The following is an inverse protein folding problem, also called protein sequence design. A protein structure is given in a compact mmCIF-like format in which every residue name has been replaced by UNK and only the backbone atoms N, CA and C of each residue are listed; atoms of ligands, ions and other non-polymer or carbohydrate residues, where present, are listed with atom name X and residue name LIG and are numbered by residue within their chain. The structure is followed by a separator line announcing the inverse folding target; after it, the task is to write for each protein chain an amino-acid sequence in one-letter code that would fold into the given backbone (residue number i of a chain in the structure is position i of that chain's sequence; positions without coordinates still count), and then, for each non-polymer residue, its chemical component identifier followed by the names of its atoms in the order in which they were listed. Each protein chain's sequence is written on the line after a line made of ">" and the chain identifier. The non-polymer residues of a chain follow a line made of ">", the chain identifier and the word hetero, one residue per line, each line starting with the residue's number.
data_IF_488978075934
#
_entry.id   IF_488978075934
#
_cell.length_a   1.000
_cell.length_b   1.000
_cell.length_c   1.000
_cell.angle_alpha   90.00
_cell.angle_beta   90.00
_cell.angle_gamma   90.00
#
_symmetry.space_group_name_H-M   'P 1'
#
loop_
_entity.id
_entity.type
_entity.pdbx_description
1 polymer ?
#
# COMPACT_ATOMS: atom_id res chain seq x y z
N UNK A 1 20.86 19.78 -14.02
CA UNK A 1 19.71 20.25 -13.23
C UNK A 1 18.35 18.69 -13.57
N UNK A 2 18.64 17.44 -13.60
CA UNK A 2 17.46 16.77 -14.37
C UNK A 2 17.29 15.46 -13.26
N UNK A 3 17.64 15.57 -11.81
CA UNK A 3 18.30 14.83 -10.89
C UNK A 3 17.35 14.81 -9.60
N UNK A 4 16.30 15.47 -9.85
CA UNK A 4 15.62 16.51 -8.73
C UNK A 4 13.84 15.51 -8.77
N UNK A 5 13.49 14.92 -9.73
CA UNK A 5 12.04 14.16 -10.07
C UNK A 5 12.15 12.56 -9.70
N UNK A 6 13.32 11.68 -9.37
CA UNK A 6 13.32 10.50 -9.92
C UNK A 6 13.16 9.95 -8.15
N UNK A 7 13.38 11.28 -7.29
CA UNK A 7 13.40 11.06 -5.74
C UNK A 7 12.03 11.18 -5.05
N UNK A 8 11.38 11.97 -5.85
CA UNK A 8 9.54 12.14 -5.30
C UNK A 8 9.14 11.23 -5.40
N UNK A 9 9.32 9.97 -6.09
CA UNK A 9 8.23 8.82 -6.75
C UNK A 9 9.20 7.43 -5.68
N UNK A 10 10.40 7.40 -5.24
CA UNK A 10 10.74 6.50 -4.31
C UNK A 10 10.01 6.81 -2.80
N UNK A 11 9.64 8.18 -2.49
CA UNK A 11 8.77 8.46 -0.95
C UNK A 11 7.55 7.41 -1.33
N UNK A 12 6.96 7.62 -2.83
CA UNK A 12 5.34 7.26 -3.09
C UNK A 12 5.27 5.54 -3.25
N UNK A 13 6.44 4.27 -3.19
CA UNK A 13 6.54 3.17 -3.64
C UNK A 13 6.81 2.22 -2.20
N UNK A 14 6.66 2.90 -1.23
CA UNK A 14 7.58 2.55 0.16
C UNK A 14 5.72 1.89 1.17
N UNK A 15 4.30 1.80 0.28
CA UNK A 15 3.88 1.73 1.68
C UNK A 15 2.56 0.62 1.10
N UNK A 16 2.86 -0.24 1.30
CA UNK A 16 1.99 -1.68 0.55
C UNK A 16 1.80 -2.48 1.69
N UNK A 17 1.86 -2.47 2.95
CA UNK A 17 2.12 -3.74 4.16
C UNK A 17 1.74 -2.81 5.69
N UNK A 18 0.60 -2.97 5.65
CA UNK A 18 0.17 -3.63 7.34
C UNK A 18 -1.81 -3.53 7.12
N UNK A 19 -1.65 -5.12 7.31
CA UNK A 19 -3.35 -5.49 8.26
C UNK A 19 -2.64 -7.08 8.97
N UNK A 20 -3.25 -7.29 9.87
CA UNK A 20 -3.47 -8.65 10.46
C UNK A 20 -3.05 -8.81 12.43
N UNK A 21 -4.11 -7.95 12.09
CA UNK A 21 -4.59 -8.56 14.11
C UNK A 21 -5.57 -7.69 14.40
N UNK A 22 -7.03 -8.09 14.52
CA UNK A 22 -7.84 -7.93 16.13
C UNK A 22 -9.64 -8.53 15.66
N UNK A 23 -9.93 -8.74 17.08
CA UNK A 23 -10.67 -10.16 16.57
C UNK A 23 -12.16 -9.27 16.00
N UNK A 24 -12.85 -10.12 15.98
CA UNK A 24 -14.78 -9.82 15.86
C UNK A 24 -15.00 -11.21 16.34
N UNK A 25 -16.12 -10.85 17.31
CA UNK A 25 -16.54 -11.73 18.04
C UNK A 25 -18.27 -12.53 17.08
N UNK A 26 -18.60 -13.86 17.13
CA UNK A 26 -19.77 -14.21 17.11
C UNK A 26 -20.54 -13.45 16.40
N UNK A 27 -21.08 -13.60 14.61
CA UNK A 27 -22.47 -13.38 14.52
C UNK A 27 -23.10 -14.37 13.53
N UNK A 28 -23.97 -14.95 13.78
CA UNK A 28 -24.44 -16.30 13.27
C UNK A 28 -24.76 -16.12 11.21
N UNK A 29 -23.49 -17.34 11.15
CA UNK A 29 -23.63 -17.33 9.57
C UNK A 29 -24.62 -18.35 9.07
N UNK A 30 -25.14 -17.35 7.97
CA UNK A 30 -26.14 -18.49 7.20
C UNK A 30 -25.66 -19.87 7.01
N UNK A 31 -26.10 -20.67 5.87
CA UNK A 31 -25.93 -22.23 5.81
C UNK A 31 -24.97 -21.92 5.00
N UNK A 32 -23.52 -22.27 4.77
CA UNK A 32 -22.47 -22.54 3.98
C UNK A 32 -22.85 -23.60 3.36
N UNK A 33 -23.02 -23.50 1.76
CA UNK A 33 -22.91 -24.33 0.31
C UNK A 33 -21.49 -25.22 1.40
N UNK A 34 -22.27 -26.73 0.86
CA UNK A 34 -21.09 -27.47 1.48
C UNK A 34 -19.72 -27.64 0.58
N UNK A 35 -18.66 -27.75 1.30
CA UNK A 35 -17.58 -27.07 0.67
C UNK A 35 -17.10 -28.40 -0.03
N UNK A 36 -16.23 -27.46 -1.50
CA UNK A 36 -16.05 -28.94 -2.17
C UNK A 36 -15.02 -29.38 -1.56
N UNK A 37 -14.31 -30.92 -2.02
CA UNK A 37 -13.18 -31.08 -1.85
C UNK A 37 -11.75 -30.60 -2.23
N UNK A 38 -10.86 -30.63 -1.12
CA UNK A 38 -9.70 -29.82 -1.29
C UNK A 38 -9.00 -30.01 -2.49
N UNK A 39 -9.40 -31.21 -3.35
CA UNK A 39 -8.11 -31.40 -4.39
C UNK A 39 -9.03 -30.98 -5.77
N UNK A 40 -10.39 -30.99 -5.66
CA UNK A 40 -11.20 -30.02 -6.74
C UNK A 40 -10.57 -28.78 -6.62
N UNK A 41 -10.68 -28.12 -5.28
CA UNK A 41 -10.47 -26.72 -5.00
C UNK A 41 -8.71 -26.66 -5.41
N UNK A 42 -7.96 -27.21 -5.50
CA UNK A 42 -6.74 -27.25 -5.33
C UNK A 42 -6.09 -27.43 -7.32
N UNK A 43 -7.01 -28.50 -8.10
CA UNK A 43 -7.15 -28.51 -9.43
C UNK A 43 -7.76 -27.25 -10.01
N UNK A 44 -8.70 -26.51 -9.64
CA UNK A 44 -9.28 -25.57 -10.35
C UNK A 44 -8.41 -24.02 -10.06
N UNK A 45 -7.57 -24.04 -8.91
CA UNK A 45 -6.56 -23.10 -8.99
C UNK A 45 -5.40 -22.89 -9.95
N UNK A 46 -4.98 -24.21 -9.89
CA UNK A 46 -3.78 -24.46 -11.12
C UNK A 46 -4.49 -24.60 -12.71
N UNK A 47 -5.83 -24.55 -12.87
CA UNK A 47 -5.96 -24.79 -14.20
C UNK A 47 -6.19 -22.87 -14.29
N UNK A 48 -6.73 -21.66 -13.51
CA UNK A 48 -6.44 -20.72 -13.29
C UNK A 48 -5.27 -20.38 -13.66
N UNK A 49 -4.16 -20.88 -12.78
CA UNK A 49 -2.91 -20.25 -12.45
C UNK A 49 -2.60 -21.08 -14.26
N UNK A 50 -2.50 -22.17 -14.97
CA UNK A 50 -2.41 -22.42 -16.31
C UNK A 50 -2.64 -21.76 -17.61
N UNK A 51 -4.11 -20.99 -17.04
CA UNK A 51 -4.49 -20.05 -18.24
C UNK A 51 -3.59 -18.14 -17.73
N UNK A 52 -2.89 -18.30 -16.95
CA UNK A 52 -1.80 -16.96 -16.43
C UNK A 52 -3.38 -16.12 -15.79
N UNK A 53 -4.37 -16.85 -14.92
CA UNK A 53 -5.33 -15.92 -14.29
C UNK A 53 -5.04 -16.12 -13.23
N UNK A 54 -4.00 -15.29 -12.35
CA UNK A 54 -3.22 -15.90 -10.84
C UNK A 54 -4.76 -15.38 -9.80
N UNK A 55 -5.43 -14.31 -10.03
CA UNK A 55 -6.51 -13.84 -8.99
C UNK A 55 -7.38 -15.03 -8.82
N UNK A 56 -7.61 -15.77 -9.91
CA UNK A 56 -8.76 -16.80 -9.98
C UNK A 56 -8.10 -17.55 -9.11
N UNK A 57 -6.95 -18.13 -9.49
CA UNK A 57 -6.00 -19.01 -8.69
C UNK A 57 -5.43 -18.87 -7.05
N UNK A 58 -5.53 -17.82 -7.06
CA UNK A 58 -5.44 -17.20 -5.86
C UNK A 58 -6.75 -17.40 -4.77
N UNK A 59 -7.34 -16.58 -5.38
CA UNK A 59 -9.28 -16.70 -5.01
C UNK A 59 -9.25 -18.51 -4.82
N UNK A 60 -9.24 -19.09 -5.66
CA UNK A 60 -9.63 -20.82 -5.61
C UNK A 60 -8.74 -21.10 -4.48
N UNK A 61 -7.38 -21.04 -4.55
CA UNK A 61 -6.78 -21.85 -2.85
C UNK A 61 -6.96 -20.85 -1.74
N UNK A 62 -7.66 -19.85 -1.79
CA UNK A 62 -8.40 -19.24 -0.27
C UNK A 62 -9.83 -20.15 -0.24
N UNK A 63 -10.34 -20.67 -1.00
CA UNK A 63 -11.34 -21.35 -0.32
C UNK A 63 -11.04 -22.71 -0.59
N UNK A 64 -9.96 -23.31 -0.14
CA UNK A 64 -10.03 -24.47 0.56
C UNK A 64 -9.81 -24.62 2.02
N UNK A 65 -10.92 -25.34 2.89
CA UNK A 65 -11.15 -24.92 4.26
C UNK A 65 -10.39 -25.54 5.00
N UNK A 66 -9.21 -26.55 4.05
CA UNK A 66 -8.56 -27.43 5.15
C UNK A 66 -7.23 -26.68 5.13
N UNK A 67 -6.26 -25.82 6.36
CA UNK A 67 -5.46 -24.98 6.11
C UNK A 67 -4.22 -25.37 5.95
N UNK A 68 -3.73 -26.78 6.29
CA UNK A 68 -2.51 -27.39 5.85
C UNK A 68 -2.57 -28.08 4.80
N UNK A 69 -3.82 -28.29 4.18
CA UNK A 69 -3.44 -28.47 2.23
C UNK A 69 -3.10 -26.59 1.69
N UNK A 70 -4.04 -26.21 2.32
CA UNK A 70 -4.36 -24.74 1.70
C UNK A 70 -2.64 -24.10 1.93
N UNK A 71 -1.91 -24.13 2.85
CA UNK A 71 -0.33 -24.00 2.98
C UNK A 71 0.62 -24.95 2.35
N UNK A 72 0.42 -25.91 2.29
CA UNK A 72 1.19 -26.50 1.16
C UNK A 72 0.92 -26.28 -0.28
N UNK A 73 -0.47 -26.23 -0.80
CA UNK A 73 -1.00 -25.48 -2.04
C UNK A 73 -0.37 -24.24 -2.41
N UNK A 74 0.10 -23.34 -1.39
CA UNK A 74 0.33 -21.80 -1.38
C UNK A 74 1.82 -22.17 -1.19
N UNK A 75 2.85 -23.09 -0.62
CA UNK A 75 4.05 -23.17 -0.83
C UNK A 75 4.34 -23.39 -2.18
N UNK A 76 3.42 -24.60 -2.40
CA UNK A 76 3.49 -24.79 -4.32
C UNK A 76 3.13 -23.95 -4.73
N UNK A 77 2.31 -23.13 -5.01
CA UNK A 77 1.94 -21.98 -5.99
C UNK A 77 3.27 -20.82 -5.92
N UNK A 78 3.71 -20.30 -4.50
CA UNK A 78 4.37 -19.45 -4.99
C UNK A 78 6.17 -19.93 -5.57
N UNK A 79 6.00 -21.47 -5.59
CA UNK A 79 7.55 -21.86 -6.34
C UNK A 79 6.72 -22.12 -7.86
N UNK A 80 5.34 -21.95 -8.24
CA UNK A 80 5.15 -21.70 -9.83
C UNK A 80 5.50 -20.47 -10.92
N UNK A 81 5.43 -19.34 -10.40
CA UNK A 81 6.46 -18.43 -11.27
C UNK A 81 7.74 -18.53 -11.57
N UNK A 82 8.64 -19.71 -10.45
CA UNK A 82 9.44 -19.68 -11.24
C UNK A 82 9.63 -20.61 -12.71
N UNK A 83 9.12 -21.77 -12.29
CA UNK A 83 8.55 -23.23 -13.04
C UNK A 83 7.78 -22.72 -14.35
N UNK A 84 6.59 -21.96 -14.63
CA UNK A 84 6.16 -21.34 -15.73
C UNK A 84 7.28 -20.03 -16.30
N UNK A 85 8.29 -19.30 -15.92
CA UNK A 85 8.65 -18.07 -16.58
C UNK A 85 9.40 -19.26 -17.41
N UNK A 86 10.36 -20.50 -17.18
CA UNK A 86 10.82 -21.63 -17.90
C UNK A 86 9.96 -22.06 -19.05
N UNK A 87 8.45 -22.15 -19.01
CA UNK A 87 7.69 -22.71 -19.86
C UNK A 87 6.98 -21.78 -20.79
N UNK A 88 7.09 -20.74 -20.70
CA UNK A 88 7.14 -19.39 -22.00
C UNK A 88 7.74 -19.15 -22.48
N UNK A 89 8.97 -19.51 -22.70
CA UNK A 89 10.19 -19.13 -22.99
C UNK A 89 9.72 -19.63 -24.29
N UNK A 90 8.67 -19.40 -25.15
CA UNK A 90 9.09 -19.85 -26.47
C UNK A 90 9.07 -18.44 -27.42
N UNK A 91 7.72 -17.77 -26.56
CA UNK A 91 7.95 -16.74 -27.67
C UNK A 91 7.68 -15.04 -27.37
N UNK A 92 8.31 -14.71 -25.89
CA UNK A 92 9.31 -13.54 -25.31
C UNK A 92 10.30 -13.41 -24.62
N UNK A 93 10.93 -12.52 -25.40
CA UNK A 93 12.64 -12.63 -24.54
C UNK A 93 12.94 -12.80 -23.27
N UNK A 94 13.06 -13.88 -22.71
CA UNK A 94 13.08 -14.04 -21.59
C UNK A 94 13.86 -13.78 -19.75
N UNK A 95 14.70 -12.65 -20.97
CA UNK A 95 15.48 -11.86 -20.34
C UNK A 95 15.25 -10.96 -19.38
N UNK A 96 13.85 -10.41 -19.03
CA UNK A 96 13.79 -8.93 -18.18
C UNK A 96 12.26 -8.81 -17.88
N UNK A 97 12.28 -9.80 -16.84
CA UNK A 97 11.20 -9.85 -16.30
C UNK A 97 11.20 -9.31 -14.64
N UNK A 98 10.73 -8.11 -14.33
CA UNK A 98 10.91 -7.64 -13.02
C UNK A 98 9.76 -8.63 -12.34
N UNK A 99 10.74 -8.97 -11.12
CA UNK A 99 9.55 -9.83 -10.06
C UNK A 99 10.07 -9.35 -8.82
N UNK A 100 8.88 -8.95 -7.77
CA UNK A 100 9.01 -8.94 -6.50
C UNK A 100 8.52 -10.15 -5.89
N UNK A 101 9.34 -10.39 -4.59
CA UNK A 101 9.37 -11.67 -3.38
C UNK A 101 8.99 -11.17 -2.14
N UNK A 102 8.39 -11.56 -1.69
CA UNK A 102 8.30 -11.74 -0.36
C UNK A 102 9.22 -12.61 0.39
N UNK A 103 9.71 -12.08 1.60
CA UNK A 103 9.82 -13.24 3.04
C UNK A 103 8.65 -13.25 3.99
N UNK A 104 8.16 -14.08 4.65
CA UNK A 104 7.56 -14.12 6.09
C UNK A 104 8.57 -14.55 7.03
N UNK A 105 8.04 -14.03 8.05
CA UNK A 105 8.41 -14.68 9.42
C UNK A 105 7.29 -15.12 10.22
N UNK A 106 7.42 -15.64 11.59
CA UNK A 106 5.78 -16.50 11.89
C UNK A 106 4.78 -15.63 12.20
N UNK A 107 3.36 -15.80 11.87
CA UNK A 107 2.55 -15.11 11.83
C UNK A 107 2.09 -14.46 10.37
N UNK A 108 2.97 -14.86 9.56
CA UNK A 108 2.73 -14.61 8.18
C UNK A 108 3.17 -12.65 8.32
N UNK A 109 4.05 -12.32 8.81
CA UNK A 109 4.48 -11.03 9.11
C UNK A 109 5.40 -10.98 8.36
N UNK A 110 5.72 -9.54 7.05
CA UNK A 110 6.75 -9.70 5.74
C UNK A 110 7.71 -9.28 6.78
N UNK A 111 9.21 -10.26 6.48
CA UNK A 111 9.96 -9.66 6.91
C UNK A 111 11.05 -8.65 5.59
N UNK A 112 10.66 -9.25 4.50
CA UNK A 112 11.81 -8.35 3.20
C UNK A 112 10.69 -8.37 2.43
N UNK A 113 11.03 -7.71 1.26
CA UNK A 113 10.40 -7.49 0.50
C UNK A 113 11.44 -7.25 -0.86
N UNK A 114 11.56 -7.99 -1.66
CA UNK A 114 13.33 -8.14 -3.04
C UNK A 114 12.45 -7.58 -4.26
N UNK A 115 13.18 -7.28 -4.55
CA UNK A 115 12.97 -6.72 -6.30
C UNK A 115 14.49 -7.46 -6.78
N UNK A 116 13.92 -7.65 -8.14
CA UNK A 116 14.51 -8.63 -9.13
C UNK A 116 14.24 -7.98 -10.77
N UNK A 117 15.39 -8.09 -10.91
CA UNK A 117 15.58 -7.63 -12.95
C UNK A 117 15.71 -8.71 -13.00
N UNK A 118 15.63 -9.82 -13.81
CA UNK A 118 16.44 -10.93 -15.06
C UNK A 118 16.92 -11.69 -13.71
N UNK A 119 16.09 -12.34 -12.76
CA UNK A 119 16.39 -12.97 -11.67
C UNK A 119 17.56 -12.88 -10.77
N UNK A 120 17.98 -11.32 -10.76
CA UNK A 120 18.92 -11.19 -9.84
C UNK A 120 18.34 -10.35 -9.45
N UNK A 121 18.59 -9.82 -7.90
CA UNK A 121 18.53 -8.78 -6.75
C UNK A 121 18.91 -7.53 -7.07
N UNK A 122 18.19 -6.71 -7.40
CA UNK A 122 18.67 -5.37 -7.64
C UNK A 122 18.23 -4.38 -6.32
N UNK A 123 17.34 -4.87 -5.52
CA UNK A 123 17.05 -4.24 -4.25
C UNK A 123 16.56 -4.81 -3.29
N UNK A 124 16.39 -4.81 -2.19
CA UNK A 124 15.39 -5.13 -1.07
C UNK A 124 15.32 -4.40 0.07
N UNK A 125 14.03 -4.13 0.20
CA UNK A 125 13.30 -3.66 1.62
C UNK A 125 12.92 -5.08 2.82
N UNK A 126 14.28 -4.43 4.09
CA UNK A 126 13.77 -5.25 5.30
C UNK A 126 13.25 -4.61 6.25
N UNK A 127 12.00 -5.39 6.95
CA UNK A 127 11.34 -4.74 8.08
C UNK A 127 11.46 -5.60 9.16
N UNK A 128 11.65 -4.45 10.28
CA UNK A 128 11.22 -4.73 11.90
C UNK A 128 10.24 -4.16 12.36
N UNK A 129 9.96 -5.14 13.71
CA UNK A 129 8.51 -4.97 14.16
C UNK A 129 8.88 -4.88 15.71
N UNK A 130 8.59 -4.28 16.40
CA UNK A 130 8.16 -4.13 18.03
C UNK A 130 7.08 -3.94 18.31
N UNK A 131 6.87 -5.32 19.19
CA UNK A 131 5.23 -5.38 20.08
C UNK A 131 3.81 -5.43 19.02
N UNK A 132 4.73 -6.35 17.93
CA UNK A 132 3.69 -6.41 16.83
C UNK A 132 3.59 -4.93 15.25
N UNK A 133 4.01 -4.34 15.84
CA UNK A 133 4.23 -3.37 15.12
C UNK A 133 5.15 -2.94 14.23
N UNK A 134 5.06 -2.20 13.00
CA UNK A 134 5.97 -2.03 12.45
C UNK A 134 7.34 -0.91 12.93
N UNK A 135 8.42 -0.93 13.00
CA UNK A 135 8.94 -0.33 13.62
C UNK A 135 10.44 0.65 12.91
N UNK A 136 10.82 0.05 12.25
CA UNK A 136 12.13 0.39 10.60
C UNK A 136 11.52 -0.43 9.47
N UNK A 137 11.98 0.12 8.60
CA UNK A 137 11.88 -0.57 7.16
C UNK A 137 13.88 0.22 6.77
N UNK A 138 14.42 -0.78 5.89
CA UNK A 138 15.72 -0.29 5.41
C UNK A 138 15.45 -0.84 4.05
N UNK A 139 15.61 0.01 3.27
CA UNK A 139 15.95 -0.20 1.84
C UNK A 139 17.39 -0.09 1.30
N UNK A 140 17.64 -1.31 0.05
CA UNK A 140 19.10 -1.52 -0.23
C UNK A 140 18.62 -1.63 -1.49
N UNK A 141 19.40 -0.72 -2.39
CA UNK A 141 19.87 -1.20 -4.15
C UNK A 141 21.07 -1.18 -4.33
N UNK A 142 21.67 -2.69 -5.04
CA UNK A 142 22.75 -3.29 -5.09
C UNK A 142 23.64 -2.95 -4.22
N UNK A 143 22.85 -3.62 -2.76
CA UNK A 143 23.61 -3.97 -1.36
C UNK A 143 23.71 -2.56 -0.71
N UNK A 144 23.45 -1.59 -1.65
CA UNK A 144 23.66 -0.33 -0.77
C UNK A 144 22.86 0.36 0.27
N UNK A 145 22.56 0.74 1.06
CA UNK A 145 21.81 1.42 1.75
C UNK A 145 21.46 2.60 1.25
N UNK A 146 19.89 2.65 0.86
CA UNK A 146 19.24 4.31 0.17
C UNK A 146 19.01 4.88 1.51
N UNK A 147 17.91 4.43 1.69
CA UNK A 147 16.86 5.01 3.45
C UNK A 147 17.39 3.82 3.87
N UNK A 148 16.41 4.59 5.39
CA UNK A 148 15.95 3.95 6.42
C UNK A 148 14.92 4.63 6.91
N UNK A 149 13.64 4.13 7.27
CA UNK A 149 11.99 4.34 7.61
C UNK A 149 12.27 4.17 8.93
N UNK A 150 11.54 5.09 10.12
CA UNK A 150 11.28 4.49 11.11
C UNK A 150 9.79 5.09 11.23
N UNK A 151 8.97 4.23 12.28
CA UNK A 151 7.23 4.38 12.60
C UNK A 151 7.21 4.43 13.73
N UNK A 152 6.26 5.55 14.07
CA UNK A 152 6.09 5.70 15.82
C UNK A 152 4.01 5.51 16.07
N UNK A 153 3.69 5.04 16.74
CA UNK A 153 2.41 4.73 16.98
C UNK A 153 1.82 5.77 18.44
N UNK A 154 1.01 5.83 18.39
CA UNK A 154 0.00 6.48 19.38
C UNK A 154 -0.47 5.22 20.26
N UNK A 155 -0.74 5.69 21.69
CA UNK A 155 -1.18 4.62 22.48
C UNK A 155 -2.16 3.56 21.97
N UNK A 156 -3.12 3.94 20.91
CA UNK A 156 -4.09 3.51 20.04
C UNK A 156 -4.06 2.77 19.20
N UNK A 157 -2.67 2.64 18.89
CA UNK A 157 -1.61 1.47 17.98
C UNK A 157 -2.34 2.35 16.83
N UNK A 158 -2.85 3.87 16.15
CA UNK A 158 -2.52 4.11 14.93
C UNK A 158 -0.96 5.02 15.00
N UNK A 159 -0.54 4.99 13.39
CA UNK A 159 0.63 5.45 12.92
C UNK A 159 0.27 7.48 13.02
N UNK A 160 1.30 7.75 14.04
CA UNK A 160 1.36 8.85 13.91
C UNK A 160 2.57 10.18 13.59
N UNK A 161 4.04 9.27 13.30
CA UNK A 161 5.18 9.78 12.50
C UNK A 161 5.67 8.74 11.63
N UNK A 162 6.07 9.08 10.04
CA UNK A 162 7.27 8.64 9.46
C UNK A 162 8.30 8.99 9.48
N UNK A 163 9.91 8.72 9.68
CA UNK A 163 10.77 9.61 9.76
C UNK A 163 11.50 8.81 9.00
N UNK A 164 11.88 9.04 7.57
CA UNK A 164 12.61 8.36 6.58
C UNK A 164 13.63 9.54 6.66
N UNK A 165 15.30 8.57 6.49
CA UNK A 165 16.40 8.93 6.17
C UNK A 165 16.95 8.57 5.47
N UNK A 166 18.10 9.26 4.31
CA UNK A 166 18.86 8.81 3.11
C UNK A 166 20.06 8.67 3.99
N UNK A 167 21.42 8.03 2.91
CA UNK A 167 22.22 7.54 3.59
C UNK A 167 23.63 8.65 4.31
N UNK A 168 22.70 9.31 3.64
CA UNK A 168 23.88 10.90 4.34
C UNK A 168 23.27 11.32 5.35
N UNK A 169 21.93 10.85 5.72
CA UNK A 169 21.19 11.49 7.32
C UNK A 169 20.54 12.44 6.99
N UNK A 170 20.28 13.02 5.63
CA UNK A 170 19.46 13.58 5.32
C UNK A 170 18.00 13.40 5.98
N UNK A 171 16.99 13.50 6.47
CA UNK A 171 15.22 13.19 6.52
C UNK A 171 14.08 14.23 5.70
N UNK A 172 13.49 13.24 5.59
CA UNK A 172 12.24 13.59 5.56
C UNK A 172 11.30 13.19 6.60
N UNK A 173 9.92 13.46 6.90
CA UNK A 173 8.78 13.23 7.60
C UNK A 173 8.14 13.36 7.11
N UNK A 174 6.82 12.59 7.82
CA UNK A 174 5.65 12.86 7.92
C UNK A 174 4.46 12.48 9.07
N UNK A 175 4.06 13.37 9.49
CA UNK A 175 3.48 13.38 10.72
C UNK A 175 1.54 13.37 10.55
N UNK A 176 0.91 12.72 10.99
CA UNK A 176 -0.36 12.85 11.45
C UNK A 176 -1.03 12.90 12.18
N UNK A 177 -2.08 13.95 12.46
CA UNK A 177 -3.01 14.21 13.95
C UNK A 177 -4.85 13.66 13.22
N UNK A 178 -4.91 13.12 14.52
CA UNK A 178 -6.29 12.36 14.53
C UNK A 178 -7.72 13.20 14.87
N UNK A 179 -8.73 13.05 14.38
CA UNK A 179 -9.75 13.53 15.63
C UNK A 179 -10.62 12.72 16.47
N UNK A 180 -11.37 13.26 17.08
CA UNK A 180 -12.02 11.94 17.96
C UNK A 180 -12.18 10.84 17.32
N UNK A 181 -12.98 11.09 16.37
CA UNK A 181 -13.20 9.64 15.46
C UNK A 181 -12.74 8.65 15.07
N UNK A 182 -10.79 8.73 15.62
CA UNK A 182 -9.79 8.59 15.22
C UNK A 182 -9.70 8.56 13.85
N UNK A 183 -10.28 9.69 12.96
CA UNK A 183 -9.63 9.68 11.43
C UNK A 183 -8.67 11.09 11.62
N UNK A 184 -7.46 10.47 10.59
CA UNK A 184 -6.90 11.75 10.34
C UNK A 184 -6.88 13.08 10.10
N UNK A 185 -7.07 13.94 10.41
CA UNK A 185 -7.25 15.49 10.04
C UNK A 185 -6.80 16.28 9.89
N UNK A 186 -5.41 15.93 9.83
CA UNK A 186 -3.97 16.66 9.52
C UNK A 186 -2.92 15.36 9.22
N UNK A 187 -2.32 15.87 8.17
CA UNK A 187 -1.03 15.19 7.49
C UNK A 187 -0.21 16.24 7.10
N UNK A 188 1.43 16.05 7.85
CA UNK A 188 2.23 16.72 7.59
C UNK A 188 3.79 16.69 6.85
N UNK A 189 3.53 16.80 5.47
CA UNK A 189 4.65 16.73 4.90
C UNK A 189 5.91 17.33 5.14
N UNK A 190 7.13 16.45 5.41
CA UNK A 190 8.40 17.74 5.41
C UNK A 190 9.44 16.92 4.52
N UNK A 191 9.46 17.62 3.31
CA UNK A 191 10.63 16.57 2.01
C UNK A 191 12.24 17.22 2.73
N UNK A 192 12.88 16.09 1.76
CA UNK A 192 14.15 16.10 2.27
C UNK A 192 15.02 17.50 2.32
N UNK A 193 14.29 19.15 1.40
CA UNK A 193 14.81 20.02 1.31
C UNK A 193 14.19 21.08 2.37
N UNK A 194 13.58 20.64 3.29
CA UNK A 194 12.95 21.41 4.04
C UNK A 194 11.45 22.01 3.82
N UNK A 195 11.18 21.86 2.15
CA UNK A 195 9.66 22.12 2.07
C UNK A 195 8.36 21.81 3.06
N UNK A 196 7.65 22.32 3.64
CA UNK A 196 6.55 21.23 4.25
C UNK A 196 5.04 21.34 3.54
N UNK A 197 4.70 20.65 3.61
CA UNK A 197 2.75 20.38 2.72
C UNK A 197 2.17 20.27 4.29
N UNK A 198 1.07 20.59 4.26
CA UNK A 198 -0.23 20.41 5.38
C UNK A 198 -1.11 20.32 4.52
N UNK A 199 -1.63 18.87 4.79
CA UNK A 199 -2.94 19.03 4.18
C UNK A 199 -3.64 18.50 5.54
N UNK A 200 -4.93 19.27 5.31
CA UNK A 200 -6.00 19.23 6.58
C UNK A 200 -7.58 18.96 5.83
N UNK A 201 -8.00 17.95 7.00
CA UNK A 201 -9.02 16.98 6.18
C UNK A 201 -10.12 17.10 7.20
N UNK A 202 -11.47 17.31 6.21
CA UNK A 202 -12.60 17.76 6.91
C UNK A 202 -13.52 16.37 6.48
N UNK A 203 -14.07 16.02 7.41
CA UNK A 203 -15.41 14.56 7.72
C UNK A 203 -17.07 15.30 7.19
N UNK A 204 -18.09 15.06 5.74
CA UNK A 204 -19.49 15.57 6.56
C UNK A 204 -19.94 14.71 7.91
N UNK A 205 -21.00 14.57 8.17
CA UNK A 205 -22.13 14.16 9.34
C UNK A 205 -21.78 12.45 8.56
N UNK A 206 -21.49 12.26 7.85
CA UNK A 206 -21.48 10.46 7.59
C UNK A 206 -20.43 9.96 7.49
N UNK A 207 -19.15 10.67 8.11
CA UNK A 207 -17.73 10.15 8.23
C UNK A 207 -17.17 10.30 6.84
N UNK A 208 -17.87 10.69 5.59
CA UNK A 208 -16.76 10.62 4.39
C UNK A 208 -16.15 12.29 4.04
N UNK A 209 -14.77 11.51 3.82
CA UNK A 209 -14.02 13.24 3.66
C UNK A 209 -14.89 14.00 2.97
N UNK A 210 -15.18 15.45 3.15
CA UNK A 210 -15.67 16.17 2.34
C UNK A 210 -14.63 17.03 1.58
N UNK A 211 -13.36 17.42 2.46
CA UNK A 211 -12.42 18.76 2.22
C UNK A 211 -11.62 18.12 2.66
N UNK A 212 -10.20 18.39 1.38
CA UNK A 212 -9.21 18.38 1.62
C UNK A 212 -8.27 19.55 1.21
N UNK A 213 -7.87 20.81 2.27
CA UNK A 213 -6.74 21.58 1.73
C UNK A 213 -5.72 21.29 1.90
N UNK A 214 -4.87 21.70 0.83
CA UNK A 214 -3.39 21.29 0.48
C UNK A 214 -2.49 22.82 0.92
N UNK A 215 -2.13 23.12 1.69
CA UNK A 215 -1.29 24.59 1.75
C UNK A 215 0.39 24.30 1.64
N UNK A 216 1.15 24.81 1.22
CA UNK A 216 3.19 24.65 1.21
C UNK A 216 3.39 25.95 2.18
N UNK A 217 4.07 25.41 3.12
CA UNK A 217 4.72 26.09 3.98
C UNK A 217 6.36 26.44 3.69
N UNK A 218 6.50 27.65 2.92
CA UNK A 218 8.12 28.27 2.95
C UNK A 218 8.01 29.41 3.30
N UNK A 219 9.34 29.36 4.06
CA UNK A 219 9.73 30.62 5.11
C UNK A 219 9.04 31.14 5.88
N UNK A 220 7.95 30.12 6.42
CA UNK A 220 7.61 30.55 7.76
C UNK A 220 5.74 30.83 6.80
N UNK A 221 5.80 31.45 5.66
CA UNK A 221 4.50 31.35 5.08
C UNK A 221 3.97 30.38 4.57
N UNK A 222 2.29 30.37 4.99
CA UNK A 222 1.59 29.18 4.29
C UNK A 222 0.84 29.99 2.97
N UNK A 223 0.73 29.15 1.92
CA UNK A 223 0.52 29.17 0.76
C UNK A 223 -0.87 28.49 0.43
N UNK A 224 -1.43 28.23 0.13
CA UNK A 224 -3.13 27.23 -0.11
C UNK A 224 -2.35 27.13 -2.06
N UNK A 225 -2.33 25.82 -2.15
CA UNK A 225 -2.14 25.47 -3.24
C UNK A 225 -2.83 24.33 -4.02
N UNK A 226 -4.24 23.62 -3.23
CA UNK A 226 -5.16 23.67 -3.41
C UNK A 226 -6.39 23.19 -2.57
N UNK A 227 -7.73 23.62 -2.98
CA UNK A 227 -8.71 22.65 -2.13
C UNK A 227 -9.74 21.79 -2.70
N UNK A 228 -9.47 20.58 -2.38
CA UNK A 228 -10.89 19.67 -2.83
C UNK A 228 -11.94 19.13 -2.05
N UNK A 229 -13.54 19.21 -2.86
CA UNK A 229 -14.07 19.54 -2.17
C UNK A 229 -15.04 18.01 -2.74
N UNK A 230 -15.04 17.04 -2.03
CA UNK A 230 -15.87 15.44 -2.42
C UNK A 230 -17.26 15.10 -2.06
N UNK A 231 -18.03 14.95 -3.50
CA UNK A 231 -18.99 14.89 -4.07
C UNK A 231 -19.41 13.49 -3.98
N UNK A 232 -20.83 13.13 -2.96
CA UNK A 232 -20.87 11.21 -3.16
C UNK A 232 -22.36 11.34 -3.74
N UNK A 233 -22.65 10.39 -3.79
CA UNK A 233 -23.91 10.38 -3.80
C UNK A 233 -25.07 9.88 -2.57
N UNK A 234 -26.20 9.46 -2.36
CA UNK A 234 -26.64 8.93 -1.15
C UNK A 234 -26.17 7.39 -0.57
N UNK A 235 -25.96 6.88 -1.64
CA UNK A 235 -25.21 5.71 -1.28
C UNK A 235 -23.92 5.55 -0.61
N UNK A 236 -23.17 7.24 -0.70
CA UNK A 236 -21.86 7.07 -0.22
C UNK A 236 -20.78 7.01 -0.86
N UNK A 237 -21.28 6.44 -2.16
CA UNK A 237 -19.87 6.43 -3.34
C UNK A 237 -19.92 8.09 -3.91
N UNK A 238 -18.10 8.39 -3.95
CA UNK A 238 -18.11 9.04 -4.79
C UNK A 238 -18.08 9.26 -6.33
N UNK A 239 -18.96 10.60 -6.28
CA UNK A 239 -19.19 10.57 -7.21
C UNK A 239 -18.74 11.90 -8.30
N UNK A 240 -17.54 12.57 -7.59
CA UNK A 240 -16.59 13.56 -8.06
C UNK A 240 -16.17 14.42 -7.31
N UNK A 241 -15.48 15.60 -7.28
CA UNK A 241 -14.67 16.13 -6.60
C UNK A 241 -14.56 18.06 -7.33
N UNK A 242 -14.54 18.55 -6.59
CA UNK A 242 -14.57 20.07 -7.42
C UNK A 242 -12.29 20.33 -6.84
N UNK A 243 -12.29 20.69 -7.28
CA UNK A 243 -10.64 21.41 -6.78
C UNK A 243 -10.27 22.64 -6.99
N UNK A 244 -10.14 23.74 -5.83
CA UNK A 244 -9.78 24.90 -6.07
C UNK A 244 -8.29 25.38 -6.02
N UNK A 245 -7.57 25.73 -7.34
CA UNK A 245 -6.34 26.19 -6.98
C UNK A 245 -5.67 27.84 -7.49
N UNK A 246 -5.25 28.21 -7.47
CA UNK A 246 -4.93 29.98 -7.56
C UNK A 246 -6.05 30.67 -8.16
N UNK A 247 -7.03 30.55 -7.21
CA UNK A 247 -8.48 31.46 -7.54
C UNK A 247 -9.24 30.96 -8.74
N UNK A 248 -8.84 29.87 -9.10
CA UNK A 248 -9.81 29.09 -10.58
C UNK A 248 -10.52 27.87 -9.60
N UNK A 249 -11.42 27.21 -10.06
CA UNK A 249 -12.02 25.85 -9.84
C UNK A 249 -12.02 25.53 -11.07
N UNK A 250 -11.57 23.71 -10.73
CA UNK A 250 -11.87 22.94 -11.66
C UNK A 250 -12.63 21.86 -11.24
N UNK A 251 -13.18 21.20 -12.01
CA UNK A 251 -14.12 20.08 -12.10
C UNK A 251 -13.04 18.92 -12.25
N UNK A 252 -12.78 18.09 -11.42
CA UNK A 252 -12.15 17.17 -11.50
C UNK A 252 -12.61 15.97 -11.99
N UNK A 253 -12.90 15.37 -13.21
CA UNK A 253 -13.25 14.02 -13.65
C UNK A 253 -12.83 12.92 -12.76
N UNK A 254 -13.76 12.15 -13.10
CA UNK A 254 -13.73 10.72 -12.69
C UNK A 254 -12.01 9.79 -12.71
N UNK A 255 -11.36 10.51 -13.68
CA UNK A 255 -10.20 9.76 -14.24
C UNK A 255 -8.97 9.98 -13.87
N UNK A 256 -9.10 11.51 -13.21
CA UNK A 256 -8.04 12.22 -12.42
C UNK A 256 -7.75 12.29 -11.10
N UNK A 257 -9.39 11.10 -10.47
CA UNK A 257 -9.26 11.12 -9.43
C UNK A 257 -8.59 9.75 -8.91
N UNK A 258 -8.22 8.48 -10.19
CA UNK A 258 -7.84 7.38 -9.47
C UNK A 258 -6.40 7.77 -9.56
N UNK A 259 -5.62 8.72 -9.80
CA UNK A 259 -4.10 9.11 -9.32
C UNK A 259 -4.05 9.31 -7.85
N UNK A 260 -4.84 10.29 -7.54
CA UNK A 260 -4.87 10.54 -6.06
C UNK A 260 -5.60 9.72 -4.99
N UNK A 261 -6.31 9.08 -5.29
CA UNK A 261 -7.06 7.32 -4.83
C UNK A 261 -6.60 6.39 -5.96
N UNK A 262 -5.57 6.16 -5.75
CA UNK A 262 -5.07 4.43 -6.59
C UNK A 262 -5.22 4.26 -4.90
N UNK A 263 -5.96 3.11 -4.60
CA UNK A 263 -5.58 2.33 -3.12
C UNK A 263 -4.02 1.46 -3.70
N UNK A 264 -3.21 1.41 -4.19
CA UNK A 264 -2.11 1.17 -4.65
C UNK A 264 -0.54 2.23 -4.13
N UNK A 265 -1.32 3.53 -4.39
CA UNK A 265 -0.69 5.08 -4.04
C UNK A 265 -0.97 5.44 -2.98
N UNK A 266 -2.22 5.61 -2.48
CA UNK A 266 -2.87 6.01 -1.06
C UNK A 266 -2.46 4.61 -0.53
N UNK A 267 -1.70 5.09 0.40
CA UNK A 267 -1.08 4.40 1.76
C UNK A 267 -2.38 4.75 2.67
N UNK A 268 -2.73 3.58 3.15
CA UNK A 268 -3.75 3.87 4.54
C UNK A 268 -4.54 4.54 4.90
N UNK A 269 -5.44 5.60 3.79
CA UNK A 269 -6.12 6.63 4.50
C UNK A 269 -7.61 6.12 4.35
N UNK A 270 -8.05 4.92 3.21
CA UNK A 270 -9.83 4.38 3.81
C UNK A 270 -9.92 3.05 4.00
N UNK A 271 -9.79 2.54 5.22
CA UNK A 271 -10.79 1.84 6.02
C UNK A 271 -10.34 1.89 7.20
N UNK A 272 -11.17 2.85 8.11
CA UNK A 272 -11.53 2.87 9.48
C UNK A 272 -13.13 3.35 9.65
#
# INVERSE_FOLDING_TARGET
>A
MKRRITFALALIMLLSVCLCACGSEESEKPALATPRPAEETYNLAMYYVSKGNYEMGYAALLSISDYDKAAEALENFYHLPGKMAERKAGETNPDNYDITMFSYGKGGIILERSYHESGVMTAAERFTYENGLLKTSEFRSNGDKKFTASYTFDGEGRLYEIVMKDAEENFAKKDYKYGTSGKVTEETITDFDGTVTINKFSYNKNEQLSVKRSCRIKDGEETVIAEYEYIYNEKGVLIGADKTADGKKYDVGYSEHRLFYNPDYSDLMLYY
#
